data_IF_914195195499
#
_entry.id   IF_914195195499
#
_cell.length_a   1.000
_cell.length_b   1.000
_cell.length_c   1.000
_cell.angle_alpha   90.00
_cell.angle_beta   90.00
_cell.angle_gamma   90.00
#
_symmetry.space_group_name_H-M   'P 1'
#
loop_
_entity.id
_entity.type
_entity.pdbx_description
1 polymer ?
#
# COMPACT_ATOMS: atom_id res chain seq x y z
N UNK A 1 -21.63 -14.26 5.52
CA UNK A 1 -20.03 -15.24 5.70
C UNK A 1 -19.86 -14.83 7.23
N UNK A 2 -19.48 -15.79 7.61
CA UNK A 2 -18.94 -15.60 9.46
C UNK A 2 -17.44 -15.74 9.67
N UNK A 3 -16.84 -15.07 10.11
CA UNK A 3 -15.18 -15.44 10.67
C UNK A 3 -14.86 -14.56 11.54
N UNK A 4 -14.89 -15.75 12.71
CA UNK A 4 -14.60 -15.91 13.62
C UNK A 4 -13.17 -16.14 14.03
N UNK A 5 -12.12 -15.70 15.10
CA UNK A 5 -11.06 -15.99 15.91
C UNK A 5 -11.62 -16.04 17.66
N UNK A 6 -11.13 -17.55 17.53
CA UNK A 6 -11.11 -17.84 18.78
C UNK A 6 -9.94 -17.49 19.93
N UNK A 7 -9.77 -16.53 21.48
CA UNK A 7 -8.57 -16.54 21.98
C UNK A 7 -8.71 -16.96 23.14
N UNK A 8 -8.05 -16.93 24.03
CA UNK A 8 -8.23 -17.10 26.15
C UNK A 8 -6.97 -15.96 26.71
N UNK A 9 -7.80 -15.27 27.17
CA UNK A 9 -6.96 -14.41 27.90
C UNK A 9 -6.88 -14.90 29.63
N UNK A 10 -5.47 -15.00 30.00
CA UNK A 10 -5.58 -15.32 31.44
C UNK A 10 -5.78 -13.59 32.18
N UNK A 11 -6.84 -14.35 33.62
CA UNK A 11 -6.07 -13.35 34.21
C UNK A 11 -5.92 -13.87 35.36
N UNK A 12 -5.19 -13.50 36.38
CA UNK A 12 -4.27 -14.30 37.54
C UNK A 12 -5.28 -15.23 38.45
N UNK A 13 -6.51 -14.95 38.23
CA UNK A 13 -7.36 -15.80 39.03
C UNK A 13 -8.35 -16.98 37.70
N UNK A 14 -8.61 -17.44 36.64
CA UNK A 14 -8.97 -17.16 35.21
C UNK A 14 -8.86 -17.60 33.76
N UNK A 15 -9.01 -18.36 33.35
CA UNK A 15 -8.81 -18.76 32.05
C UNK A 15 -9.65 -18.01 31.10
N UNK A 16 -10.22 -16.50 30.84
CA UNK A 16 -11.71 -16.09 29.97
C UNK A 16 -11.03 -16.54 28.52
N UNK A 17 -12.04 -17.08 28.08
CA UNK A 17 -12.53 -17.45 26.26
C UNK A 17 -13.06 -16.40 25.96
N UNK A 18 -12.28 -15.94 24.79
CA UNK A 18 -13.16 -14.49 23.87
C UNK A 18 -13.44 -15.18 22.79
N UNK A 19 -13.85 -14.19 21.42
CA UNK A 19 -14.46 -14.69 20.28
C UNK A 19 -14.27 -12.84 19.80
N UNK A 20 -13.78 -12.72 18.35
CA UNK A 20 -14.13 -11.72 17.51
C UNK A 20 -14.77 -12.15 16.16
N UNK A 21 -15.35 -11.21 15.60
CA UNK A 21 -16.12 -11.94 14.75
C UNK A 21 -16.79 -11.09 14.10
N UNK A 22 -16.04 -11.22 12.69
CA UNK A 22 -17.26 -10.24 11.45
C UNK A 22 -17.92 -10.98 10.42
N UNK A 23 -19.15 -10.10 10.69
CA UNK A 23 -20.23 -10.44 9.74
C UNK A 23 -20.36 -10.02 8.16
N UNK A 24 -19.96 -10.40 7.58
CA UNK A 24 -20.42 -9.74 6.03
C UNK A 24 -21.34 -10.58 5.60
N UNK A 25 -22.32 -9.39 4.94
CA UNK A 25 -23.42 -9.73 4.11
C UNK A 25 -22.94 -10.76 2.95
N UNK A 26 -23.68 -11.75 2.85
CA UNK A 26 -23.51 -12.58 1.63
C UNK A 26 -23.04 -11.69 0.20
N UNK A 27 -23.76 -10.86 0.11
CA UNK A 27 -23.53 -10.28 -0.87
C UNK A 27 -22.39 -9.54 -1.42
N UNK A 28 -21.34 -9.84 -0.46
CA UNK A 28 -20.28 -8.95 -0.76
C UNK A 28 -19.43 -10.23 -0.30
N UNK A 29 -19.38 -11.50 -0.47
CA UNK A 29 -19.12 -12.20 0.14
C UNK A 29 -17.19 -12.43 -1.29
N UNK A 30 -17.85 -12.09 -2.70
CA UNK A 30 -16.41 -12.11 -3.72
C UNK A 30 -15.64 -10.77 -3.12
N UNK A 31 -16.26 -9.76 -2.71
CA UNK A 31 -15.36 -8.61 -2.49
C UNK A 31 -14.13 -9.60 -0.97
N UNK A 32 -14.94 -10.11 -0.05
CA UNK A 32 -14.62 -10.74 1.23
C UNK A 32 -13.65 -11.02 0.85
N UNK A 33 -13.64 -12.34 -0.17
CA UNK A 33 -11.84 -13.73 -0.48
C UNK A 33 -11.04 -12.44 -1.39
N UNK A 34 -11.58 -11.51 -1.86
CA UNK A 34 -10.53 -10.56 -2.04
C UNK A 34 -9.97 -9.66 -0.81
N UNK A 35 -10.34 -9.69 0.04
CA UNK A 35 -9.56 -8.80 0.97
C UNK A 35 -9.24 -9.61 2.26
N UNK A 36 -9.45 -10.88 2.07
CA UNK A 36 -9.70 -11.82 3.26
C UNK A 36 -8.33 -11.54 4.71
N UNK A 37 -7.12 -11.75 3.74
CA UNK A 37 -5.77 -11.30 4.15
C UNK A 37 -5.97 -9.47 4.81
N UNK A 38 -6.52 -8.91 4.50
CA UNK A 38 -6.91 -7.82 5.31
C UNK A 38 -7.56 -7.70 6.35
N UNK A 39 -8.98 -8.45 6.24
CA UNK A 39 -9.58 -8.88 6.89
C UNK A 39 -8.97 -9.24 8.78
N UNK A 40 -8.16 -10.26 8.14
CA UNK A 40 -7.50 -11.61 8.89
C UNK A 40 -6.69 -10.66 9.65
N UNK A 41 -5.38 -9.73 9.05
CA UNK A 41 -4.95 -9.16 9.30
C UNK A 41 -4.72 -8.38 10.72
N UNK A 42 -6.10 -6.99 9.72
CA UNK A 42 -6.49 -6.23 11.09
C UNK A 42 -7.36 -7.02 12.21
N UNK A 43 -8.07 -7.87 12.23
CA UNK A 43 -8.87 -8.67 13.30
C UNK A 43 -7.36 -9.61 14.23
N UNK A 44 -6.42 -9.99 13.72
CA UNK A 44 -5.36 -9.75 15.04
C UNK A 44 -5.09 -9.02 15.79
N UNK A 45 -4.59 -7.82 14.68
CA UNK A 45 -4.08 -6.82 15.44
C UNK A 45 -4.79 -6.44 16.46
N UNK A 46 -6.30 -6.21 16.33
CA UNK A 46 -7.36 -5.72 17.34
C UNK A 46 -7.63 -6.63 18.52
N UNK A 47 -7.14 -8.23 17.67
CA UNK A 47 -7.10 -9.16 19.04
C UNK A 47 -5.89 -8.68 20.41
N UNK A 48 -4.42 -8.36 19.18
CA UNK A 48 -3.74 -8.24 20.26
C UNK A 48 -3.68 -7.25 21.19
N UNK A 49 -4.53 -6.10 20.67
CA UNK A 49 -4.85 -5.09 21.42
C UNK A 49 -5.70 -5.41 22.64
N UNK A 50 -6.59 -6.08 22.56
CA UNK A 50 -7.72 -6.32 23.37
C UNK A 50 -6.59 -7.39 24.38
N UNK A 51 -6.23 -8.27 23.83
CA UNK A 51 -5.66 -8.93 24.48
C UNK A 51 -4.39 -8.53 25.61
N UNK A 52 -3.54 -7.69 25.01
CA UNK A 52 -2.52 -7.16 25.96
C UNK A 52 -3.20 -5.70 26.57
N UNK A 53 -4.34 -5.45 26.61
CA UNK A 53 -5.08 -4.65 27.81
C UNK A 53 -5.76 -5.63 28.79
N UNK A 54 -6.29 -6.78 28.11
CA UNK A 54 -7.13 -7.74 29.60
C UNK A 54 -5.88 -8.30 30.46
N UNK A 55 -4.82 -8.04 30.61
CA UNK A 55 -3.95 -8.60 31.25
C UNK A 55 -3.32 -7.74 32.56
N UNK A 56 -3.71 -6.25 32.12
CA UNK A 56 -3.74 -5.56 32.85
C UNK A 56 -5.19 -4.86 33.81
N UNK A 57 -5.92 -4.81 32.67
CA UNK A 57 -7.46 -4.08 32.93
C UNK A 57 -8.48 -5.21 33.14
N UNK A 58 -9.81 -4.88 33.85
CA UNK A 58 -10.88 -5.46 33.75
C UNK A 58 -11.46 -5.75 32.43
N UNK A 59 -12.41 -6.29 32.34
CA UNK A 59 -12.79 -6.60 30.78
C UNK A 59 -13.90 -5.17 30.37
N UNK A 60 -14.85 -5.08 31.19
CA UNK A 60 -15.53 -3.10 31.30
C UNK A 60 -14.37 -2.26 30.89
N UNK A 61 -13.20 -2.14 31.38
CA UNK A 61 -12.63 -1.11 31.11
C UNK A 61 -11.83 -1.49 29.74
N UNK A 62 -11.45 -2.49 29.20
CA UNK A 62 -11.47 -2.99 27.90
C UNK A 62 -11.58 -2.33 27.00
N UNK A 63 -13.42 -3.35 27.36
CA UNK A 63 -14.42 -2.43 26.01
C UNK A 63 -14.22 -0.74 25.66
N UNK A 64 -14.35 -0.43 27.28
CA UNK A 64 -14.34 1.28 26.86
C UNK A 64 -13.13 1.76 26.38
N UNK A 65 -11.60 1.44 26.44
CA UNK A 65 -10.25 1.66 25.96
C UNK A 65 -10.08 1.29 24.25
N UNK A 66 -10.76 0.43 23.65
CA UNK A 66 -10.46 -0.20 22.78
C UNK A 66 -11.68 0.06 21.89
N UNK A 67 -13.07 0.88 22.53
CA UNK A 67 -14.29 1.45 21.36
C UNK A 67 -13.67 1.89 20.36
N UNK A 68 -13.20 2.89 20.73
CA UNK A 68 -12.58 4.13 19.48
C UNK A 68 -11.91 3.42 18.12
N UNK A 69 -11.09 2.34 18.20
CA UNK A 69 -10.14 1.23 18.13
C UNK A 69 -10.85 0.43 16.86
N UNK A 70 -11.96 -0.01 17.27
CA UNK A 70 -13.12 -0.68 16.73
C UNK A 70 -14.08 -0.35 16.18
N UNK A 71 -14.63 0.66 15.91
CA UNK A 71 -15.51 2.37 15.55
C UNK A 71 -14.44 2.40 14.06
N UNK A 72 -13.16 2.28 14.55
CA UNK A 72 -12.34 3.29 13.24
C UNK A 72 -11.94 1.64 12.50
N UNK A 73 -11.60 0.63 12.82
CA UNK A 73 -11.74 -0.80 12.53
C UNK A 73 -13.20 -0.96 11.63
N UNK A 74 -14.08 -0.97 12.30
CA UNK A 74 -15.48 -1.09 11.48
C UNK A 74 -15.29 0.19 10.45
N UNK A 75 -15.49 1.25 10.72
CA UNK A 75 -15.30 2.32 9.04
C UNK A 75 -14.32 1.46 8.32
N UNK A 76 -13.28 1.05 8.31
CA UNK A 76 -12.05 1.03 7.58
C UNK A 76 -12.84 -0.45 6.63
N UNK A 77 -13.52 -1.41 7.42
CA UNK A 77 -13.16 -2.49 6.40
C UNK A 77 -14.70 -2.05 5.61
N UNK A 78 -15.73 -1.46 6.47
CA UNK A 78 -16.71 -1.24 6.10
C UNK A 78 -16.54 -0.69 4.40
N UNK A 79 -16.17 0.52 4.58
CA UNK A 79 -15.32 1.36 3.33
C UNK A 79 -14.95 0.18 2.35
N UNK A 80 -13.81 -0.48 2.78
CA UNK A 80 -12.66 -1.38 1.64
C UNK A 80 -13.83 -2.56 0.74
N UNK A 81 -15.40 -2.68 1.87
CA UNK A 81 -15.89 -3.82 1.20
C UNK A 81 -17.17 -3.03 0.45
N UNK A 82 -17.29 -1.83 0.25
CA UNK A 82 -18.56 -0.88 -0.38
C UNK A 82 -17.31 -0.36 -1.04
N UNK A 83 -16.05 0.00 -1.60
CA UNK A 83 -15.19 0.65 -2.34
C UNK A 83 -15.59 0.35 -3.80
N UNK A 84 -16.02 1.13 -4.55
CA UNK A 84 -16.15 1.08 -5.95
C UNK A 84 -14.96 1.62 -6.55
N UNK A 85 -14.54 1.11 -8.00
CA UNK A 85 -13.47 2.09 -8.63
C UNK A 85 -14.09 3.75 -8.38
N UNK A 86 -13.35 4.72 -8.73
CA UNK A 86 -14.28 6.10 -9.20
C UNK A 86 -14.54 6.16 -10.53
N UNK A 87 -15.77 6.83 -10.60
CA UNK A 87 -15.80 7.16 -11.96
C UNK A 87 -14.59 8.02 -12.67
N UNK A 88 -13.86 7.52 -13.90
CA UNK A 88 -12.92 8.13 -14.30
C UNK A 88 -13.05 8.22 -15.97
N UNK A 89 -12.64 8.66 -16.61
CA UNK A 89 -12.92 9.03 -18.18
C UNK A 89 -10.98 9.37 -18.53
N UNK A 90 -11.08 8.79 -20.08
CA UNK A 90 -9.38 8.52 -20.18
C UNK A 90 -8.64 10.21 -20.65
N UNK A 91 -9.40 11.29 -21.42
CA UNK A 91 -9.42 12.62 -20.64
C UNK A 91 -9.15 13.10 -20.14
N UNK A 92 -9.41 12.68 -18.84
CA UNK A 92 -9.45 13.38 -17.56
C UNK A 92 -7.76 12.76 -16.71
N UNK A 93 -6.94 12.60 -17.42
CA UNK A 93 -5.70 11.79 -17.19
C UNK A 93 -4.45 12.52 -18.22
N UNK A 94 -3.25 13.00 -17.48
CA UNK A 94 -2.05 13.10 -18.08
C UNK A 94 -1.84 12.59 -19.78
N UNK A 95 -2.52 11.44 -19.85
CA UNK A 95 -2.25 10.90 -20.86
C UNK A 95 -3.27 11.05 -21.95
N UNK A 96 -4.47 11.87 -21.31
CA UNK A 96 -5.41 12.44 -22.40
C UNK A 96 -4.84 13.39 -23.41
N UNK A 97 -5.81 14.22 -23.71
CA UNK A 97 -5.95 15.73 -24.41
C UNK A 97 -6.16 16.57 -23.82
N UNK A 98 -5.93 16.69 -22.16
CA UNK A 98 -6.46 17.82 -21.57
C UNK A 98 -4.72 18.66 -21.02
N UNK A 99 -5.04 20.25 -20.88
CA UNK A 99 -3.83 20.73 -21.03
C UNK A 99 -3.32 21.06 -19.35
N UNK A 100 -3.50 20.42 -18.55
CA UNK A 100 -3.42 20.14 -17.40
C UNK A 100 -1.66 19.43 -17.79
N UNK A 101 -0.38 20.33 -17.82
CA UNK A 101 0.80 19.56 -18.07
C UNK A 101 1.61 19.08 -16.80
N UNK A 102 1.53 18.49 -16.09
CA UNK A 102 2.17 17.90 -15.45
C UNK A 102 4.00 17.83 -16.30
N UNK A 103 4.65 18.47 -15.20
CA UNK A 103 6.56 18.07 -15.51
C UNK A 103 6.77 16.25 -15.92
N UNK A 104 7.01 16.67 -17.06
CA UNK A 104 7.24 14.65 -17.80
C UNK A 104 8.15 14.34 -16.38
N UNK A 105 9.07 15.10 -16.31
CA UNK A 105 10.01 14.25 -15.92
C UNK A 105 9.58 13.55 -13.87
N UNK A 106 8.71 14.93 -13.42
CA UNK A 106 7.63 14.37 -12.17
C UNK A 106 6.51 13.12 -12.59
N UNK A 107 6.07 12.87 -13.86
CA UNK A 107 5.18 12.19 -13.85
C UNK A 107 5.93 10.69 -14.53
N UNK A 108 7.36 10.81 -15.00
CA UNK A 108 8.46 9.51 -14.52
C UNK A 108 8.28 9.25 -13.02
N UNK A 109 8.84 9.88 -12.28
CA UNK A 109 9.09 9.72 -10.95
C UNK A 109 7.75 8.72 -10.00
N UNK A 110 6.66 9.91 -10.49
CA UNK A 110 5.81 9.46 -10.16
C UNK A 110 5.51 8.03 -10.36
N UNK A 111 4.84 7.75 -11.32
CA UNK A 111 4.92 6.47 -12.29
C UNK A 111 5.57 5.48 -11.52
N UNK A 112 7.19 5.84 -11.54
CA UNK A 112 7.62 4.88 -11.12
C UNK A 112 7.63 4.33 -9.63
N UNK A 113 7.59 5.45 -8.68
CA UNK A 113 7.58 5.14 -7.17
C UNK A 113 6.48 4.67 -6.81
N UNK A 114 4.97 4.81 -7.84
CA UNK A 114 3.72 3.87 -7.59
C UNK A 114 4.10 2.51 -8.09
N UNK A 115 4.57 1.96 -9.08
CA UNK A 115 4.95 0.59 -9.80
C UNK A 115 5.92 0.17 -8.54
N UNK A 116 7.00 0.81 -8.21
CA UNK A 116 7.81 0.05 -6.75
C UNK A 116 7.31 -0.14 -5.67
N UNK A 117 6.14 0.90 -5.20
CA UNK A 117 5.56 0.34 -3.92
C UNK A 117 4.51 -0.45 -4.16
N UNK A 118 3.97 -1.52 -5.36
CA UNK A 118 3.15 -2.28 -5.25
C UNK A 118 1.81 -1.85 -6.01
N UNK A 119 1.70 -0.85 -6.53
CA UNK A 119 0.98 0.51 -7.06
C UNK A 119 0.02 0.90 -5.60
N UNK A 120 0.75 1.29 -4.55
CA UNK A 120 0.16 1.72 -3.15
C UNK A 120 0.48 3.17 -3.08
N UNK A 121 -0.20 4.18 -3.36
CA UNK A 121 -0.31 5.84 -3.29
C UNK A 121 -1.15 6.54 -3.00
N UNK A 122 -0.77 7.58 -1.96
CA UNK A 122 -1.63 8.54 -1.13
C UNK A 122 -1.10 9.06 -2.27
N UNK A 123 -1.91 10.59 -3.01
CA UNK A 123 -1.81 11.55 -3.34
C UNK A 123 -2.32 12.94 -2.42
N UNK A 124 -1.14 13.71 -2.07
CA UNK A 124 -1.83 14.92 -1.19
C UNK A 124 -1.55 16.36 -2.10
N UNK A 125 -2.92 17.08 -1.68
CA UNK A 125 -2.74 18.68 -1.95
C UNK A 125 -2.62 18.91 -1.20
N UNK A 126 -2.45 20.15 -0.87
CA UNK A 126 -2.61 21.64 0.23
C UNK A 126 -3.82 21.74 0.13
N UNK A 127 -4.61 22.28 -0.62
CA UNK A 127 -5.84 22.80 -0.86
C UNK A 127 -7.08 22.29 -1.73
N UNK A 128 -7.90 22.78 -1.60
CA UNK A 128 -9.25 22.58 -2.44
C UNK A 128 -8.98 22.70 -3.88
N UNK A 129 -7.99 23.73 -4.12
CA UNK A 129 -7.39 23.85 -5.48
C UNK A 129 -6.66 22.44 -6.53
N UNK A 130 -6.04 22.21 -5.36
CA UNK A 130 -5.63 20.53 -6.10
C UNK A 130 -6.19 19.39 -6.36
N UNK A 131 -7.46 19.55 -5.59
CA UNK A 131 -8.56 18.27 -6.50
C UNK A 131 -8.05 17.72 -7.17
N UNK A 132 -8.75 18.61 -8.39
CA UNK A 132 -8.94 18.47 -10.08
C UNK A 132 -7.20 17.24 -10.49
N UNK A 133 -6.12 18.19 -9.40
CA UNK A 133 -4.72 17.87 -9.97
C UNK A 133 -4.63 16.08 -9.40
N UNK A 134 -5.00 16.11 -8.69
CA UNK A 134 -4.95 14.96 -7.54
C UNK A 134 -5.93 13.66 -8.10
N UNK A 135 -7.09 14.09 -8.52
CA UNK A 135 -8.01 13.25 -9.38
C UNK A 135 -7.60 12.58 -10.49
N UNK A 136 -6.76 13.60 -10.97
CA UNK A 136 -6.47 13.41 -12.46
C UNK A 136 -4.74 12.88 -12.44
N UNK A 137 -4.27 12.69 -11.86
CA UNK A 137 -3.30 11.80 -11.00
C UNK A 137 -3.70 10.33 -10.62
N UNK A 138 -5.00 10.25 -9.88
CA UNK A 138 -5.16 9.10 -9.40
C UNK A 138 -5.40 8.31 -10.96
N UNK A 139 -6.14 8.74 -11.79
CA UNK A 139 -6.95 8.42 -12.87
C UNK A 139 -5.87 8.02 -14.04
N UNK A 140 -4.80 9.19 -14.03
CA UNK A 140 -3.75 8.70 -14.68
C UNK A 140 -2.85 7.21 -14.14
N UNK A 141 -2.63 7.04 -12.62
CA UNK A 141 -2.22 6.01 -12.08
C UNK A 141 -3.15 4.92 -12.40
N UNK A 142 -4.24 4.94 -12.09
CA UNK A 142 -5.41 3.73 -12.43
C UNK A 142 -5.43 2.99 -13.70
N UNK A 143 -4.31 4.17 -14.56
CA UNK A 143 -4.30 3.05 -16.13
C UNK A 143 -2.98 1.73 -16.10
N UNK A 144 -2.26 1.44 -14.83
CA UNK A 144 -2.04 0.60 -14.76
C UNK A 144 -2.20 -0.34 -13.80
N UNK A 145 -3.86 -0.77 -13.28
CA UNK A 145 -4.07 -1.36 -12.73
C UNK A 145 -5.17 -2.03 -13.26
N UNK A 146 -5.79 -3.24 -13.24
CA UNK A 146 -6.60 -4.25 -13.44
C UNK A 146 -7.85 -3.72 -13.27
N UNK A 147 -9.31 -3.86 -13.82
CA UNK A 147 -10.37 -3.32 -13.46
C UNK A 147 -10.83 -4.16 -12.10
N UNK A 148 -10.22 -5.27 -11.44
CA UNK A 148 -10.29 -5.35 -9.89
C UNK A 148 -9.53 -4.64 -8.94
N UNK A 149 -8.08 -4.62 -9.26
CA UNK A 149 -7.59 -3.27 -8.75
C UNK A 149 -7.71 -1.86 -8.60
N UNK A 150 -8.94 -1.45 -9.65
CA UNK A 150 -9.14 -0.41 -9.27
C UNK A 150 -10.37 -0.05 -8.57
N UNK A 151 -10.67 -0.96 -7.96
CA UNK A 151 -11.90 -0.86 -6.66
C UNK A 151 -11.77 -1.22 -5.57
N UNK A 152 -9.82 -0.98 -5.32
CA UNK A 152 -9.55 -0.45 -3.85
C UNK A 152 -8.62 1.21 -4.74
N UNK A 153 -9.32 1.77 -5.00
CA UNK A 153 -8.75 3.12 -5.42
C UNK A 153 -9.93 3.59 -5.40
N UNK A 154 -9.81 5.15 -4.71
CA UNK A 154 -10.45 6.06 -4.11
C UNK A 154 -10.07 7.85 -5.10
N UNK A 155 -10.81 8.48 -5.30
CA UNK A 155 -10.94 9.80 -5.38
C UNK A 155 -10.43 10.78 -4.13
N UNK A 156 -10.36 12.04 -4.20
CA UNK A 156 -10.45 12.65 -2.81
C UNK A 156 -12.07 12.49 -2.44
N UNK A 157 -11.61 12.36 -0.95
CA UNK A 157 -13.06 12.34 0.06
C UNK A 157 -13.36 13.70 0.86
N UNK A 158 -14.37 13.57 1.17
CA UNK A 158 -14.29 14.94 2.38
C UNK A 158 -14.26 13.89 3.34
N UNK A 159 -14.38 12.71 3.44
CA UNK A 159 -13.40 12.28 5.13
C UNK A 159 -12.09 11.91 5.03
N UNK A 160 -11.30 12.87 6.09
CA UNK A 160 -9.83 13.30 5.88
C UNK A 160 -9.32 11.73 6.31
N UNK A 161 -9.88 10.55 6.66
CA UNK A 161 -9.45 9.74 7.38
C UNK A 161 -8.55 8.30 6.10
N UNK A 162 -7.27 8.48 6.36
CA UNK A 162 -6.53 7.42 5.61
C UNK A 162 -7.14 6.26 5.60
N UNK A 163 -6.84 5.29 4.30
CA UNK A 163 -7.91 4.35 4.64
C UNK A 163 -6.75 2.84 4.38
N UNK A 164 -5.87 2.34 5.87
CA UNK A 164 -4.92 1.49 4.89
C UNK A 164 -5.47 0.17 3.51
N UNK A 165 -4.54 0.44 2.99
CA UNK A 165 -4.61 -1.09 1.91
C UNK A 165 -5.60 -0.76 0.95
N UNK A 166 -5.89 0.35 0.45
CA UNK A 166 -6.33 1.16 -0.68
C UNK A 166 -5.16 1.35 -1.69
N UNK A 167 -5.13 0.58 -2.65
CA UNK A 167 -4.03 1.03 -3.80
C UNK A 167 -3.98 2.93 -4.36
N UNK A 168 -5.03 3.10 -3.97
CA UNK A 168 -4.69 4.56 -4.88
C UNK A 168 -5.69 4.87 -3.63
N UNK A 169 -5.44 6.36 -3.20
CA UNK A 169 -5.98 7.66 -2.27
C UNK A 169 -5.82 8.85 -2.46
N UNK A 170 -6.90 9.71 -3.16
CA UNK A 170 -6.50 11.13 -2.48
C UNK A 170 -6.94 11.79 -1.34
N UNK A 171 -6.42 13.26 -0.95
CA UNK A 171 -6.38 13.37 0.19
C UNK A 171 -6.14 14.75 0.00
N UNK A 172 -6.53 15.46 0.77
CA UNK A 172 -6.42 17.22 1.25
C UNK A 172 -5.55 17.30 2.11
N UNK A 173 -4.61 18.47 2.53
CA UNK A 173 -3.98 18.91 3.38
C UNK A 173 -2.80 17.60 4.12
N UNK A 174 -2.26 17.52 5.11
CA UNK A 174 -0.80 16.71 5.30
C UNK A 174 -1.99 15.94 6.80
N UNK A 175 -0.92 14.44 6.46
CA UNK A 175 -1.88 13.46 7.52
C UNK A 175 -0.46 12.77 8.08
N UNK A 176 -0.69 11.91 9.07
CA UNK A 176 0.56 11.09 10.05
C UNK A 176 0.87 9.93 8.64
N UNK A 177 1.85 10.29 8.23
CA UNK A 177 2.55 9.49 7.09
C UNK A 177 2.50 7.84 7.89
N UNK A 178 3.18 7.71 9.63
CA UNK A 178 3.37 6.79 9.82
C UNK A 178 1.57 5.65 9.43
N UNK A 179 0.61 6.11 9.47
CA UNK A 179 -0.85 5.83 9.89
C UNK A 179 -0.15 4.54 7.97
N UNK A 180 0.68 5.35 7.43
CA UNK A 180 0.77 3.72 5.97
C UNK A 180 1.35 2.67 6.49
N UNK A 181 1.99 2.30 7.80
CA UNK A 181 2.65 1.10 8.50
C UNK A 181 0.91 0.37 8.97
N UNK A 182 -0.37 0.88 8.57
CA UNK A 182 -0.95 0.12 8.98
C UNK A 182 -1.28 -0.91 7.74
N UNK A 183 -0.84 -0.42 6.10
CA UNK A 183 -0.85 -1.23 5.15
C UNK A 183 0.10 -2.33 5.00
N UNK A 184 -0.82 -3.09 4.26
CA UNK A 184 0.04 -4.41 4.05
C UNK A 184 1.68 -4.46 3.72
N UNK A 185 1.40 -3.68 2.26
CA UNK A 185 1.90 -2.82 1.38
C UNK A 185 3.23 -1.76 1.60
N UNK A 186 4.17 -1.32 1.09
CA UNK A 186 4.44 -0.19 1.22
C UNK A 186 3.82 0.80 0.40
N UNK A 187 3.77 2.22 0.53
CA UNK A 187 2.89 3.19 0.41
C UNK A 187 3.91 4.52 -0.34
N UNK A 188 4.00 4.85 -1.58
CA UNK A 188 4.48 6.35 -1.48
C UNK A 188 3.23 7.50 -1.16
N UNK A 189 4.05 8.45 -0.85
CA UNK A 189 2.87 9.86 -0.51
C UNK A 189 3.47 10.82 -1.75
N UNK A 190 2.19 11.22 -2.86
CA UNK A 190 3.08 11.94 -3.78
C UNK A 190 1.92 13.27 -3.28
N UNK A 191 2.86 14.55 -3.34
CA UNK A 191 2.60 15.47 -3.07
C UNK A 191 2.55 16.70 -4.31
N UNK A 192 1.50 16.88 -4.71
CA UNK A 192 1.42 17.61 -5.97
C UNK A 192 1.77 19.42 -5.95
N UNK A 193 1.16 19.07 -4.67
CA UNK A 193 1.51 21.14 -4.96
C UNK A 193 2.68 21.37 -4.44
N UNK A 194 3.76 20.83 -3.93
CA UNK A 194 5.63 20.67 -3.53
C UNK A 194 5.92 19.76 -4.96
N UNK A 195 5.42 18.80 -5.45
CA UNK A 195 5.84 18.10 -6.84
C UNK A 195 6.84 17.33 -6.02
N UNK A 196 6.90 16.71 -4.54
CA UNK A 196 7.52 16.08 -4.08
C UNK A 196 6.93 14.23 -4.25
N UNK A 197 7.83 13.59 -3.66
CA UNK A 197 7.61 12.36 -3.37
C UNK A 197 8.17 11.62 -2.35
N UNK A 198 7.73 10.87 -1.97
CA UNK A 198 8.52 10.17 -0.56
C UNK A 198 7.60 8.85 -0.59
N UNK A 199 9.05 7.92 -0.72
CA UNK A 199 8.56 6.50 -0.93
C UNK A 199 9.33 6.02 0.97
N UNK A 200 8.76 4.83 1.45
CA UNK A 200 8.57 4.20 1.85
C UNK A 200 9.44 3.11 2.05
N UNK A 201 10.61 2.79 2.78
CA UNK A 201 11.85 1.89 2.45
C UNK A 201 11.45 0.37 2.18
N UNK A 202 12.30 -0.51 1.37
CA UNK A 202 11.93 -1.47 0.79
C UNK A 202 11.26 -2.66 1.83
N UNK A 203 10.44 -3.38 0.63
CA UNK A 203 9.18 -4.37 1.89
C UNK A 203 9.21 -5.07 2.70
N UNK A 204 10.76 -5.53 2.34
CA UNK A 204 11.40 -6.33 3.96
C UNK A 204 11.33 -5.20 4.96
N UNK A 205 11.87 -4.14 4.87
CA UNK A 205 11.70 -2.90 5.74
C UNK A 205 10.81 -2.91 6.44
N UNK A 206 9.61 -2.00 5.51
CA UNK A 206 8.50 -1.94 5.71
C UNK A 206 7.82 -3.06 6.62
N UNK A 207 7.72 -4.28 6.19
CA UNK A 207 7.52 -5.23 7.50
C UNK A 207 7.61 -5.63 8.68
N UNK A 208 8.98 -5.16 8.89
CA UNK A 208 9.86 -4.98 10.51
C UNK A 208 9.36 -3.69 10.63
N UNK A 209 9.24 -2.73 9.99
CA UNK A 209 8.23 -1.42 10.42
C UNK A 209 7.16 -1.43 10.93
N UNK A 210 6.12 -2.54 10.23
CA UNK A 210 5.03 -2.50 10.77
C UNK A 210 4.96 -3.65 12.04
N UNK A 211 5.57 -4.84 12.55
CA UNK A 211 5.53 -5.24 13.78
C UNK A 211 5.87 -4.62 14.62
N UNK A 212 6.89 -3.48 14.51
CA UNK A 212 7.22 -2.51 15.63
C UNK A 212 6.22 -1.49 15.62
N UNK A 213 5.75 -0.94 14.85
CA UNK A 213 4.58 0.00 15.22
C UNK A 213 2.99 -0.59 15.54
N UNK A 214 3.03 -2.13 14.94
CA UNK A 214 2.05 -2.89 15.94
C UNK A 214 2.03 -2.55 17.48
N UNK A 215 3.26 -3.00 17.86
CA UNK A 215 3.51 -3.03 19.44
C UNK A 215 3.45 -1.76 20.06
N UNK A 216 4.40 -0.78 19.18
CA UNK A 216 3.91 0.59 19.80
C UNK A 216 2.11 1.09 20.03
N UNK A 217 1.76 0.98 19.19
CA UNK A 217 0.31 1.23 19.11
C UNK A 217 -0.25 0.81 19.59
N UNK A 218 -0.15 -0.61 20.06
CA UNK A 218 -0.77 -1.66 21.15
C UNK A 218 -0.72 -0.78 22.69
N UNK A 219 0.79 -0.63 22.96
CA UNK A 219 1.40 0.00 23.93
C UNK A 219 0.76 1.05 24.36
N UNK A 220 0.47 1.90 23.47
CA UNK A 220 -0.07 3.57 23.40
C UNK A 220 -1.33 3.74 24.20
N UNK A 221 -2.49 2.78 23.97
CA UNK A 221 -3.35 2.60 24.90
C UNK A 221 -3.46 2.96 25.75
N UNK A 222 -2.58 2.41 26.35
CA UNK A 222 -2.34 2.67 28.01
C UNK A 222 -1.88 4.36 28.56
N UNK A 223 -2.55 4.62 29.32
CA UNK A 223 -2.50 6.43 29.28
C UNK A 223 -0.79 6.81 29.71
N UNK A 224 -0.53 5.27 30.85
CA UNK A 224 0.34 5.82 31.27
C UNK A 224 1.74 5.43 30.34
N UNK A 225 1.54 4.88 29.11
CA UNK A 225 2.64 4.98 28.22
C UNK A 225 2.27 5.61 26.62
N UNK A 226 0.99 6.38 27.49
CA UNK A 226 0.49 7.39 25.87
C UNK A 226 1.81 8.52 25.67
N UNK A 227 3.11 8.33 26.72
CA UNK A 227 3.89 9.86 26.26
C UNK A 227 5.49 9.07 26.31
N UNK A 228 5.41 7.34 25.38
CA UNK A 228 6.37 6.90 25.16
C UNK A 228 7.28 6.98 23.77
N UNK A 229 8.33 6.97 23.81
CA UNK A 229 9.06 7.72 22.69
C UNK A 229 8.62 7.30 21.47
N UNK A 230 8.82 7.92 20.30
CA UNK A 230 8.22 6.63 18.93
C UNK A 230 9.79 6.48 18.80
N UNK A 231 9.57 4.92 18.53
CA UNK A 231 10.85 4.06 18.03
C UNK A 231 11.37 5.19 16.66
N UNK A 232 12.80 5.00 16.52
CA UNK A 232 13.45 5.43 15.97
C UNK A 232 13.07 5.38 14.56
N UNK A 233 12.64 3.46 14.46
CA UNK A 233 12.79 3.00 12.50
C UNK A 233 11.47 3.27 12.55
N UNK A 234 10.39 3.93 13.28
CA UNK A 234 8.97 4.04 13.30
C UNK A 234 9.02 5.33 12.62
N UNK A 235 9.75 6.83 12.99
CA UNK A 235 9.78 7.73 13.18
C UNK A 235 10.26 8.61 11.45
N UNK A 236 9.14 9.71 11.27
CA UNK A 236 8.44 9.75 10.02
C UNK A 236 9.69 10.26 9.04
N UNK A 237 11.14 11.09 9.34
CA UNK A 237 12.35 11.02 9.10
C UNK A 237 12.48 9.97 8.63
N UNK A 238 12.88 8.83 9.52
CA UNK A 238 13.50 8.06 8.88
C UNK A 238 13.00 6.86 8.35
N UNK A 239 11.86 6.60 8.40
CA UNK A 239 10.81 5.91 7.69
C UNK A 239 10.25 6.39 6.59
N UNK A 240 10.68 7.49 5.69
CA UNK A 240 9.85 8.39 4.59
C UNK A 240 11.34 8.85 4.16
N UNK A 241 12.07 8.61 2.82
CA UNK A 241 12.61 8.77 2.32
C UNK A 241 12.04 9.87 0.67
N UNK A 242 12.80 11.03 0.23
CA UNK A 242 12.41 11.41 -0.76
C UNK A 242 12.89 11.06 -1.88
N UNK A 243 12.35 10.61 -3.01
CA UNK A 243 12.28 9.82 -3.87
C UNK A 243 12.74 10.24 -5.29
N UNK A 244 14.01 10.44 -5.99
CA UNK A 244 14.02 11.09 -7.28
C UNK A 244 14.33 10.10 -7.98
N UNK A 245 14.70 8.66 -7.95
CA UNK A 245 14.75 7.84 -9.01
C UNK A 245 13.85 8.16 -10.25
N UNK A 246 14.26 7.66 -11.38
CA UNK A 246 12.97 7.68 -12.35
C UNK A 246 13.72 6.25 -13.49
N UNK A 247 12.86 5.12 -13.49
CA UNK A 247 12.59 3.78 -14.24
C UNK A 247 12.89 4.20 -16.27
N UNK A 248 13.79 3.57 -16.61
CA UNK A 248 13.93 3.80 -18.02
C UNK A 248 12.98 3.37 -18.81
N UNK A 249 12.26 1.94 -18.44
CA UNK A 249 11.34 1.66 -19.02
C UNK A 249 10.22 2.69 -18.93
N UNK A 250 9.56 3.33 -17.51
CA UNK A 250 8.60 4.02 -17.23
C UNK A 250 9.13 5.58 -18.64
N UNK A 251 10.04 6.16 -18.46
CA UNK A 251 10.79 6.92 -19.08
C UNK A 251 10.46 6.57 -20.64
N UNK A 252 11.03 5.60 -20.81
CA UNK A 252 10.41 4.89 -22.28
C UNK A 252 8.89 5.05 -22.93
N UNK A 253 8.19 4.42 -22.01
CA UNK A 253 6.87 4.42 -22.40
C UNK A 253 5.89 5.62 -21.78
N UNK A 254 6.38 6.23 -21.01
CA UNK A 254 5.62 7.74 -21.30
C UNK A 254 6.09 8.87 -22.35
N UNK A 255 7.18 8.64 -23.03
CA UNK A 255 7.81 9.04 -24.14
C UNK A 255 6.88 8.33 -25.33
N UNK A 256 6.48 7.28 -25.33
CA UNK A 256 5.76 6.40 -26.46
C UNK A 256 4.40 6.89 -26.41
N UNK A 257 3.68 6.81 -25.22
CA UNK A 257 2.41 6.83 -25.01
C UNK A 257 2.22 8.17 -25.31
N UNK A 258 3.05 9.57 -25.65
CA UNK A 258 2.46 10.49 -26.19
C UNK A 258 3.07 10.69 -27.91
N UNK A 259 3.67 9.44 -28.23
CA UNK A 259 3.73 9.55 -29.50
C UNK A 259 2.88 8.52 -30.74
N UNK A 260 1.96 8.03 -29.25
CA UNK A 260 0.97 7.27 -30.33
C UNK A 260 -0.19 8.08 -30.26
N UNK A 261 -1.24 7.82 -31.44
CA UNK A 261 -3.00 8.24 -31.58
C UNK A 261 -3.52 7.60 -29.85
N UNK A 262 -4.17 8.71 -29.38
CA UNK A 262 -4.97 9.16 -28.22
C UNK A 262 -5.86 7.91 -27.74
N UNK A 263 -6.38 7.42 -29.35
CA UNK A 263 -7.34 6.00 -29.24
C UNK A 263 -6.52 5.03 -28.88
N UNK A 264 -5.28 4.55 -28.83
CA UNK A 264 -4.26 3.51 -28.89
C UNK A 264 -3.75 3.75 -27.82
N UNK A 265 -3.63 4.58 -26.89
CA UNK A 265 -2.75 5.10 -25.47
C UNK A 265 -2.82 4.03 -24.72
N UNK A 266 -4.34 3.89 -24.21
CA UNK A 266 -4.58 2.87 -23.11
C UNK A 266 -4.12 1.19 -23.50
N UNK A 267 -4.24 0.99 -24.44
CA UNK A 267 -3.79 -0.44 -24.68
C UNK A 267 -2.31 -0.51 -24.57
N UNK A 268 -1.30 0.37 -25.34
CA UNK A 268 0.13 0.73 -25.09
C UNK A 268 -0.18 1.09 -23.92
N UNK A 269 -0.48 1.61 -22.92
CA UNK A 269 -0.17 1.15 -21.39
C UNK A 269 -0.33 0.03 -20.99
N UNK A 270 -1.80 -0.87 -21.22
CA UNK A 270 -1.80 -2.24 -20.55
C UNK A 270 -0.83 -3.12 -21.30
N UNK A 271 -0.45 -2.87 -22.44
CA UNK A 271 0.94 -3.67 -23.03
C UNK A 271 2.30 -3.73 -22.68
N UNK A 272 2.73 -2.34 -21.95
CA UNK A 272 3.46 -2.47 -20.93
C UNK A 272 3.11 -2.95 -19.59
N UNK A 273 2.05 -2.85 -18.36
CA UNK A 273 1.72 -3.71 -17.82
C UNK A 273 2.17 -5.51 -17.80
N UNK A 274 1.54 -6.05 -19.44
CA UNK A 274 2.02 -7.41 -19.77
C UNK A 274 3.66 -7.29 -20.06
N UNK A 275 4.31 -6.76 -20.14
CA UNK A 275 5.89 -6.95 -20.43
C UNK A 275 6.16 -6.70 -19.09
N UNK A 276 5.73 -5.47 -18.06
CA UNK A 276 6.15 -5.97 -16.70
C UNK A 276 6.26 -7.30 -16.05
N UNK A 277 4.71 -7.72 -16.14
CA UNK A 277 4.75 -9.16 -15.69
C UNK A 277 5.57 -10.13 -16.27
N UNK A 278 5.86 -9.96 -17.37
CA UNK A 278 6.80 -11.32 -18.15
C UNK A 278 8.10 -10.92 -17.53
N UNK A 279 8.33 -9.72 -17.57
CA UNK A 279 9.61 -9.68 -17.08
C UNK A 279 9.49 -10.37 -15.09
N UNK A 280 8.55 -10.58 -14.71
CA UNK A 280 8.29 -10.72 -13.09
C UNK A 280 9.16 -12.07 -13.11
N UNK A 281 7.94 -12.95 -14.01
CA UNK A 281 7.69 -14.03 -14.12
C UNK A 281 9.10 -14.62 -14.44
N UNK A 282 9.41 -14.29 -15.30
CA UNK A 282 11.12 -14.54 -15.56
C UNK A 282 12.00 -14.37 -14.51
N UNK A 283 11.88 -12.97 -13.74
CA UNK A 283 12.46 -12.95 -12.52
C UNK A 283 12.30 -14.30 -11.18
N UNK A 284 11.10 -14.87 -11.05
CA UNK A 284 10.74 -15.76 -10.50
C UNK A 284 11.26 -16.87 -11.06
N UNK A 285 11.23 -17.34 -11.85
CA UNK A 285 11.72 -18.46 -12.54
C UNK A 285 13.51 -18.82 -12.46
N UNK A 286 13.79 -17.42 -12.89
CA UNK A 286 15.38 -17.59 -12.80
C UNK A 286 16.32 -17.96 -11.12
N UNK A 287 14.90 -16.93 -10.22
CA UNK A 287 15.75 -17.24 -8.89
C UNK A 287 15.35 -18.72 -8.28
N UNK A 288 13.81 -19.37 -8.99
CA UNK A 288 13.82 -20.86 -8.51
C UNK A 288 14.38 -21.44 -9.24
N UNK A 289 15.37 -21.36 -10.52
CA UNK A 289 16.12 -22.54 -10.94
C UNK A 289 17.72 -22.40 -10.86
N UNK A 290 17.93 -20.71 -10.42
CA UNK A 290 19.34 -20.63 -10.27
C UNK A 290 19.83 -20.50 -8.60
N UNK A 291 18.64 -20.13 -7.73
CA UNK A 291 19.06 -20.53 -5.81
C UNK A 291 18.96 -22.49 -5.56
N UNK A 292 20.05 -22.26 -4.67
CA UNK A 292 20.18 -23.18 -4.13
C UNK A 292 19.43 -23.82 -3.44
N UNK A 293 18.69 -24.69 -4.40
CA UNK A 293 17.75 -25.24 -2.75
C UNK A 293 18.02 -25.98 -1.65
N UNK A 294 19.30 -26.27 -1.96
CA UNK A 294 20.08 -27.01 -0.62
C UNK A 294 20.21 -26.23 0.44
N UNK A 295 21.19 -24.36 0.33
CA UNK A 295 21.43 -23.71 0.98
C UNK A 295 20.17 -23.06 1.75
N UNK A 296 20.10 -23.34 2.89
CA UNK A 296 18.87 -23.17 3.63
C UNK A 296 19.60 -21.93 4.39
N UNK A 297 19.99 -20.69 3.36
CA UNK A 297 20.02 -19.39 3.42
C UNK A 297 19.02 -19.02 2.85
N UNK A 298 18.28 -17.32 3.46
CA UNK A 298 17.24 -16.74 3.09
C UNK A 298 18.12 -15.81 2.00
N UNK A 299 19.35 -15.64 1.65
CA UNK A 299 19.94 -14.86 1.08
C UNK A 299 20.32 -15.71 -0.42
N UNK A 300 20.17 -15.22 -1.64
CA UNK A 300 20.65 -15.31 -2.85
C UNK A 300 21.86 -14.76 -3.27
N UNK A 301 22.75 -15.83 -3.90
CA UNK A 301 24.34 -15.20 -3.95
C UNK A 301 24.12 -13.79 -5.22
N UNK A 302 25.27 -13.10 -4.66
CA UNK A 302 24.95 -11.99 -5.29
C UNK A 302 25.70 -12.11 -6.91
N UNK A 303 26.78 -13.21 -7.03
CA UNK A 303 27.12 -13.43 -8.86
C UNK A 303 25.48 -13.87 -9.36
N UNK A 304 25.22 -14.93 -8.44
CA UNK A 304 24.09 -15.51 -9.34
C UNK A 304 22.69 -14.08 -9.57
N UNK A 305 22.51 -13.32 -8.59
CA UNK A 305 21.75 -12.17 -8.39
C UNK A 305 22.01 -11.44 -9.67
N UNK A 306 23.62 -10.89 -9.81
CA UNK A 306 24.41 -10.04 -11.20
C UNK A 306 23.73 -10.62 -12.28
N UNK A 307 24.25 -12.20 -12.52
CA UNK A 307 23.65 -12.70 -13.66
C UNK A 307 22.31 -12.50 -14.14
N UNK A 308 21.24 -12.62 -13.02
CA UNK A 308 19.82 -12.42 -13.30
C UNK A 308 19.64 -11.15 -14.18
N UNK A 309 20.63 -10.00 -13.36
CA UNK A 309 20.01 -8.49 -13.79
C UNK A 309 20.90 -8.43 -15.25
N UNK A 310 22.02 -8.45 -15.67
CA UNK A 310 22.39 -8.56 -16.69
C UNK A 310 22.06 -9.50 -18.03
N UNK A 311 22.11 -10.10 -17.60
CA UNK A 311 22.28 -11.74 -18.68
C UNK A 311 20.86 -11.55 -18.83
N UNK A 312 20.03 -12.09 -18.10
CA UNK A 312 18.63 -12.55 -18.15
C UNK A 312 17.83 -11.48 -18.84
N UNK A 313 17.57 -10.64 -17.59
CA UNK A 313 16.62 -9.70 -17.50
C UNK A 313 16.83 -8.22 -18.48
N UNK A 314 17.97 -7.84 -18.31
CA UNK A 314 18.93 -7.15 -19.28
C UNK A 314 18.41 -5.43 -18.90
N UNK A 315 18.69 -5.37 -17.73
CA UNK A 315 18.23 -4.45 -16.95
C UNK A 315 19.43 -3.34 -16.77
N UNK A 316 18.53 -1.64 -17.58
CA UNK A 316 19.88 -0.80 -17.67
C UNK A 316 20.54 0.29 -16.32
N UNK A 317 19.49 -0.02 -15.00
CA UNK A 317 19.20 0.73 -13.96
C UNK A 317 18.74 -0.24 -12.78
N UNK A 318 19.05 0.00 -11.36
CA UNK A 318 18.45 -0.81 -10.40
C UNK A 318 16.62 0.04 -10.41
N UNK A 319 16.64 1.43 -10.75
CA UNK A 319 14.80 1.28 -10.43
C UNK A 319 14.37 0.35 -11.65
N UNK A 320 14.61 -0.10 -12.67
CA UNK A 320 13.97 -1.18 -13.07
C UNK A 320 13.95 -2.56 -12.42
N UNK A 321 14.82 -2.85 -12.10
CA UNK A 321 15.21 -3.89 -11.02
C UNK A 321 14.11 -3.75 -10.17
N UNK A 322 13.82 -2.81 -9.13
CA UNK A 322 13.08 -2.58 -8.43
C UNK A 322 11.33 -2.21 -9.05
N UNK A 323 11.09 -1.99 -10.09
CA UNK A 323 9.46 -2.58 -10.66
C UNK A 323 9.79 -3.97 -10.76
N UNK A 324 10.27 -4.32 -11.47
CA UNK A 324 10.12 -5.82 -11.76
C UNK A 324 10.42 -6.81 -10.33
N UNK A 325 10.72 -6.31 -9.57
CA UNK A 325 10.91 -6.80 -7.69
C UNK A 325 9.43 -6.95 -7.24
N UNK A 326 8.73 -5.36 -7.34
CA UNK A 326 7.50 -5.36 -7.03
C UNK A 326 6.25 -6.21 -7.30
N UNK A 327 6.82 -6.70 -8.71
CA UNK A 327 5.15 -7.40 -9.23
C UNK A 327 5.94 -9.01 -9.12
N UNK A 328 7.45 -9.04 -9.02
CA UNK A 328 7.17 -10.44 -8.86
C UNK A 328 7.22 -10.89 -7.18
#
# INVERSE_FOLDING_TARGET
VFTANFYSGGTSESTTKWVLCVLVDRCHLRRYMQLHKIYEENLMLLASMIQGQLESNPPATVVSLVNSKVELFSYRISFLTRCKAPRWEFKNTFFGDSPLHLNKEFLNRVITSHLQTHCCSVVVGSSEEDIDKINTLINTLMLFLSTEERQLCSHVRKDEYFIPNLLLQGMIGDFDKTLTLRSIRPTSVIDVSRMTIFQICAVRQHSKAREIFATYDIESIDKANANKAVPDLIREDNLFKPFKEASSYVCGLVTEVYSVPVQLRVSHIQNFRGFLERKAVLLIRSVERLGDKKANTDTLNSAILKRIKTDILRLGNEADFALILAIA
#
